data_IF_771681896255
#
_entry.id   IF_771681896255
#
_cell.length_a   1.000
_cell.length_b   1.000
_cell.length_c   1.000
_cell.angle_alpha   90.00
_cell.angle_beta   90.00
_cell.angle_gamma   90.00
#
_symmetry.space_group_name_H-M   'P 1'
#
loop_
_entity.id
_entity.type
_entity.pdbx_description
1 polymer ?
#
# COMPACT_ATOMS: atom_id res chain seq x y z
N UNK A 1 -10.59 4.63 -20.11
CA UNK A 1 -10.78 5.33 -18.85
C UNK A 1 -11.49 4.64 -17.93
N UNK A 2 -12.57 4.05 -18.14
CA UNK A 2 -13.79 3.22 -17.53
C UNK A 2 -13.23 2.35 -16.90
N UNK A 3 -12.21 1.31 -17.57
CA UNK A 3 -11.51 0.22 -16.69
C UNK A 3 -10.42 0.57 -16.10
N UNK A 4 -9.86 1.47 -16.06
CA UNK A 4 -8.48 2.43 -15.14
C UNK A 4 -9.67 2.39 -13.39
N UNK A 5 -10.49 3.19 -13.68
CA UNK A 5 -11.90 3.81 -12.74
C UNK A 5 -12.12 2.45 -11.96
N UNK A 6 -12.25 1.47 -12.37
CA UNK A 6 -13.18 0.23 -11.63
C UNK A 6 -11.66 -0.55 -11.19
N UNK A 7 -10.91 -0.58 -11.85
CA UNK A 7 -9.64 -1.14 -10.96
C UNK A 7 -9.08 -0.43 -9.68
N UNK A 8 -8.81 1.08 -10.17
CA UNK A 8 -8.79 2.26 -9.37
C UNK A 8 -9.88 2.22 -8.01
N UNK A 9 -11.11 1.60 -8.00
CA UNK A 9 -12.11 1.64 -6.96
C UNK A 9 -12.53 0.16 -6.28
N UNK A 10 -11.41 -0.39 -7.40
CA UNK A 10 -11.07 -2.14 -6.56
C UNK A 10 -9.74 -1.76 -5.43
N UNK A 11 -8.64 -1.21 -5.97
CA UNK A 11 -7.29 -1.11 -5.27
C UNK A 11 -7.92 -0.47 -4.19
N UNK A 12 -8.79 0.47 -4.37
CA UNK A 12 -9.23 1.35 -2.91
C UNK A 12 -9.96 0.77 -2.01
N UNK A 13 -10.48 -0.44 -2.34
CA UNK A 13 -11.47 -0.93 -1.35
C UNK A 13 -10.71 -2.67 -1.02
N UNK A 14 -9.15 -3.34 -1.54
CA UNK A 14 -8.78 -3.77 -1.06
C UNK A 14 -7.96 -3.62 -0.17
N UNK A 15 -7.40 -2.40 -0.43
CA UNK A 15 -6.44 -2.14 0.75
C UNK A 15 -6.86 -1.21 2.05
N UNK A 16 -8.25 -1.19 1.61
CA UNK A 16 -8.66 -0.46 2.91
C UNK A 16 -9.27 -2.16 3.96
N UNK A 17 -9.22 -2.91 3.22
CA UNK A 17 -9.43 -4.15 3.44
C UNK A 17 -8.12 -4.85 4.16
N UNK A 18 -7.27 -4.76 3.61
CA UNK A 18 -5.76 -5.36 4.02
C UNK A 18 -5.75 -4.28 5.20
N UNK A 19 -5.80 -2.97 5.52
CA UNK A 19 -5.56 -2.01 6.38
C UNK A 19 -5.88 -2.55 7.53
N UNK A 20 -7.20 -3.45 7.43
CA UNK A 20 -7.97 -4.03 8.99
C UNK A 20 -7.29 -5.55 9.66
N UNK A 21 -6.64 -6.04 8.41
CA UNK A 21 -5.62 -7.42 9.05
C UNK A 21 -4.80 -6.66 9.37
N UNK A 22 -3.98 -5.91 8.83
CA UNK A 22 -2.50 -5.28 9.47
C UNK A 22 -2.59 -5.24 10.77
N UNK A 23 -4.06 -4.03 10.66
CA UNK A 23 -4.00 -3.80 12.35
C UNK A 23 -4.30 -5.01 13.42
N UNK A 24 -4.80 -5.85 12.97
CA UNK A 24 -5.64 -7.15 13.45
C UNK A 24 -4.28 -8.29 13.56
N UNK A 25 -2.73 -7.89 12.76
CA UNK A 25 -1.66 -8.91 12.54
C UNK A 25 -2.10 -10.37 12.17
N UNK A 26 -3.45 -10.32 10.96
CA UNK A 26 -4.03 -11.25 10.69
C UNK A 26 -4.02 -11.56 9.10
N UNK A 27 -3.00 -10.78 8.33
CA UNK A 27 -2.60 -10.76 6.74
C UNK A 27 -1.85 -12.23 6.68
N UNK A 28 -2.71 -12.76 5.51
CA UNK A 28 -2.38 -13.65 4.97
C UNK A 28 -1.34 -13.72 3.60
N UNK A 29 -0.67 -14.43 2.76
CA UNK A 29 -0.01 -14.02 1.13
C UNK A 29 -1.15 -13.36 0.17
N UNK A 30 -2.39 -14.79 0.79
CA UNK A 30 -3.60 -14.42 -0.45
C UNK A 30 -3.88 -12.97 -0.20
N UNK A 31 -4.17 -12.20 1.12
CA UNK A 31 -4.59 -11.10 1.00
C UNK A 31 -3.54 -10.28 0.69
N UNK A 32 -2.34 -10.31 0.95
CA UNK A 32 -1.37 -8.92 -0.09
C UNK A 32 -1.59 -9.19 -1.60
N UNK A 33 -1.50 -10.23 -2.08
CA UNK A 33 -1.47 -10.69 -3.58
C UNK A 33 -3.04 -10.44 -4.01
N UNK A 34 -4.12 -10.40 -3.38
CA UNK A 34 -5.64 -9.66 -3.64
C UNK A 34 -4.97 -7.85 -3.44
N UNK A 35 -4.60 -7.44 -3.03
CA UNK A 35 -4.56 -5.99 -2.83
C UNK A 35 -3.19 -5.38 -4.21
N UNK A 36 -2.43 -6.55 -4.69
CA UNK A 36 -1.38 -6.12 -5.20
C UNK A 36 -1.84 -6.42 -6.75
N UNK A 37 -2.80 -7.26 -7.47
CA UNK A 37 -3.23 -7.90 -8.61
C UNK A 37 -3.62 -6.35 -8.99
N UNK A 38 -5.12 -5.76 -8.67
CA UNK A 38 -5.27 -4.19 -8.84
C UNK A 38 -4.38 -3.66 -9.10
N UNK A 39 -3.32 -3.55 -8.03
CA UNK A 39 -2.29 -2.33 -8.13
C UNK A 39 -1.81 -2.52 -9.24
N UNK A 40 -0.84 -3.68 -9.90
CA UNK A 40 -0.35 -3.95 -10.99
C UNK A 40 -1.37 -3.70 -12.36
N UNK A 41 -2.55 -4.04 -12.14
CA UNK A 41 -3.11 -3.48 -13.38
C UNK A 41 -3.51 -1.99 -13.41
N UNK A 42 -3.70 -1.08 -12.31
CA UNK A 42 -4.07 -0.18 -12.47
C UNK A 42 -2.56 0.83 -12.83
N UNK A 43 -1.07 0.61 -12.53
CA UNK A 43 -0.15 0.39 -13.03
C UNK A 43 0.45 0.11 -14.74
N UNK A 44 -0.36 -0.62 -15.28
CA UNK A 44 -0.32 -1.10 -16.30
C UNK A 44 -0.87 -0.58 -17.30
N UNK A 45 -2.31 0.05 -17.02
CA UNK A 45 -3.42 0.80 -17.85
C UNK A 45 -2.90 2.44 -17.82
N UNK A 46 -2.44 2.42 -16.68
CA UNK A 46 -1.51 3.83 -16.87
C UNK A 46 -0.82 4.17 -17.99
N UNK A 47 0.24 3.28 -17.79
CA UNK A 47 1.53 3.17 -18.50
C UNK A 47 0.74 2.92 -19.74
N UNK A 48 0.36 2.05 -20.67
CA UNK A 48 -0.50 1.64 -22.09
C UNK A 48 -1.00 3.54 -22.44
N UNK A 49 -1.97 3.92 -21.17
CA UNK A 49 -2.93 4.76 -21.67
C UNK A 49 -2.43 6.21 -21.65
N UNK A 50 -1.34 6.35 -21.06
CA UNK A 50 -0.04 7.31 -21.33
C UNK A 50 0.40 7.76 -22.88
N UNK A 51 0.61 6.62 -23.06
CA UNK A 51 1.26 6.64 -25.06
C UNK A 51 -0.12 7.24 -25.63
N UNK A 52 -1.08 6.72 -25.45
CA UNK A 52 -2.39 7.21 -26.04
C UNK A 52 -2.35 8.79 -25.79
N UNK A 53 -2.71 9.31 -24.47
CA UNK A 53 -3.00 10.63 -24.32
C UNK A 53 -1.87 11.66 -25.40
N UNK A 54 -0.64 11.37 -24.62
CA UNK A 54 1.00 11.83 -25.70
C UNK A 54 0.73 12.25 -27.15
N UNK A 55 -0.41 10.93 -27.96
CA UNK A 55 -0.23 10.96 -29.03
C UNK A 55 -1.35 11.70 -29.80
N UNK A 56 -2.55 11.97 -28.88
CA UNK A 56 -3.88 13.21 -28.96
C UNK A 56 -3.25 14.83 -28.59
N UNK A 57 -1.78 15.06 -27.95
CA UNK A 57 -1.53 16.28 -28.15
C UNK A 57 -2.84 17.10 -26.86
N UNK A 58 -2.54 18.21 -27.49
CA UNK A 58 -3.78 19.60 -27.10
C UNK A 58 -4.98 18.85 -26.62
N UNK A 59 -5.42 17.62 -27.35
CA UNK A 59 -7.10 17.09 -27.52
C UNK A 59 -7.35 16.37 -26.40
N UNK A 60 -5.83 15.78 -26.05
CA UNK A 60 -5.76 14.87 -24.45
C UNK A 60 -5.59 15.59 -22.92
N UNK A 61 -5.61 16.80 -23.11
CA UNK A 61 -5.70 17.23 -21.87
C UNK A 61 -6.35 17.20 -21.03
N UNK A 62 -7.71 16.70 -21.27
CA UNK A 62 -8.99 16.60 -20.19
C UNK A 62 -8.73 15.01 -19.94
N UNK A 63 -8.10 14.04 -20.95
CA UNK A 63 -7.97 12.61 -20.76
C UNK A 63 -6.63 12.54 -19.15
N UNK A 64 -5.53 13.34 -19.94
CA UNK A 64 -4.59 12.86 -19.13
C UNK A 64 -4.24 13.60 -17.66
N UNK A 65 -5.79 14.74 -17.29
CA UNK A 65 -6.29 15.18 -16.24
C UNK A 65 -7.04 13.91 -15.05
N UNK A 66 -7.88 13.51 -15.96
CA UNK A 66 -8.52 11.96 -15.44
C UNK A 66 -7.76 11.10 -15.39
N UNK A 67 -6.62 11.01 -15.63
CA UNK A 67 -5.71 10.08 -15.35
C UNK A 67 -4.90 9.99 -14.91
N UNK A 68 -4.06 11.32 -14.51
CA UNK A 68 -3.63 12.18 -13.14
C UNK A 68 -4.42 11.97 -11.76
N UNK A 69 -5.45 11.64 -11.90
CA UNK A 69 -6.40 11.96 -10.46
C UNK A 69 -6.54 10.35 -10.19
N UNK A 70 -7.01 9.26 -11.30
CA UNK A 70 -6.52 7.95 -10.87
C UNK A 70 -5.76 7.30 -10.86
N UNK A 71 -4.36 8.02 -10.97
CA UNK A 71 -2.94 7.41 -10.64
C UNK A 71 -2.69 8.25 -9.44
N UNK A 72 -2.62 8.68 -8.89
CA UNK A 72 -2.46 9.51 -8.08
C UNK A 72 -2.36 8.53 -6.58
N UNK A 73 -0.82 8.93 -6.24
CA UNK A 73 -0.23 8.37 -5.08
C UNK A 73 -0.11 6.36 -5.34
N UNK A 74 -0.47 5.99 -6.81
CA UNK A 74 -0.35 4.36 -6.68
C UNK A 74 1.10 3.89 -6.55
N UNK A 75 2.32 4.77 -7.31
CA UNK A 75 3.39 4.14 -7.00
C UNK A 75 4.03 4.21 -5.22
N UNK A 76 3.60 5.26 -4.56
CA UNK A 76 3.94 5.64 -3.46
C UNK A 76 3.21 4.35 -2.62
N UNK A 77 1.90 3.71 -2.70
CA UNK A 77 1.48 3.12 -2.25
C UNK A 77 2.09 1.45 -2.62
N UNK A 78 2.92 1.37 -3.94
CA UNK A 78 3.18 0.12 -3.76
C UNK A 78 4.56 0.13 -3.30
N UNK A 79 5.55 1.16 -3.23
CA UNK A 79 6.64 1.49 -2.56
C UNK A 79 6.19 1.39 -0.85
N UNK A 80 5.33 1.50 -0.49
CA UNK A 80 4.64 1.02 0.89
C UNK A 80 4.27 -0.17 1.62
N UNK A 81 3.71 -0.98 0.25
CA UNK A 81 3.73 -2.57 0.46
C UNK A 81 4.81 -2.84 -0.09
N UNK A 82 5.48 -2.42 -0.67
CA UNK A 82 7.28 -2.94 -0.68
C UNK A 82 8.35 -2.96 0.54
N UNK A 83 8.19 -1.73 1.16
CA UNK A 83 8.72 -1.91 2.74
C UNK A 83 7.69 -2.57 3.73
N UNK A 84 6.08 -2.44 3.70
CA UNK A 84 5.89 -3.39 4.36
C UNK A 84 5.83 -5.00 4.95
N UNK A 85 6.17 -5.35 3.78
CA UNK A 85 5.87 -6.95 3.28
C UNK A 85 7.68 -7.63 2.64
N UNK A 86 8.31 -6.54 2.91
CA UNK A 86 10.01 -6.96 2.80
C UNK A 86 10.75 -7.61 3.82
N UNK A 87 10.51 -9.14 3.73
CA UNK A 87 11.67 -9.71 4.60
C UNK A 87 13.29 -9.70 4.89
N UNK A 88 13.65 -9.88 6.07
CA UNK A 88 15.12 -9.93 5.96
C UNK A 88 15.70 -11.57 5.56
N UNK A 89 15.69 -11.50 4.08
CA UNK A 89 16.41 -12.62 3.38
C UNK A 89 15.22 -12.63 2.09
N UNK A 90 14.19 -11.76 1.39
CA UNK A 90 13.50 -11.97 0.51
C UNK A 90 14.19 -11.16 -0.18
N UNK A 91 15.47 -11.05 -0.30
CA UNK A 91 16.07 -10.23 -1.52
C UNK A 91 15.56 -9.86 -2.79
N UNK A 92 14.96 -10.84 -3.46
CA UNK A 92 13.73 -11.15 -4.82
C UNK A 92 12.52 -10.33 -4.33
N UNK A 93 12.15 -9.74 -3.34
CA UNK A 93 10.83 -9.36 -3.11
C UNK A 93 10.92 -8.59 -3.61
N UNK A 94 9.82 -7.87 -4.94
CA UNK A 94 9.47 -6.98 -5.52
C UNK A 94 8.28 -7.01 -6.52
N UNK A 95 7.26 -5.75 -6.45
CA UNK A 95 5.85 -5.61 -7.25
C UNK A 95 6.15 -5.17 -8.36
N UNK A 96 7.22 -4.65 -8.59
CA UNK A 96 7.56 -4.13 -10.01
C UNK A 96 7.64 -5.15 -11.06
N UNK A 97 8.21 -6.17 -11.12
CA UNK A 97 7.74 -7.67 -11.95
C UNK A 97 6.38 -7.60 -12.16
N UNK A 98 5.37 -7.52 -11.48
CA UNK A 98 4.02 -7.45 -11.89
C UNK A 98 3.75 -6.52 -13.20
N UNK A 99 4.58 -5.78 -13.35
CA UNK A 99 3.90 -4.52 -14.43
C UNK A 99 3.91 -5.74 -16.27
N UNK A 100 5.44 -6.52 -15.57
CA UNK A 100 5.84 -7.34 -17.18
C UNK A 100 5.06 -8.92 -17.04
N UNK A 101 4.21 -9.47 -16.17
CA UNK A 101 3.55 -10.65 -15.68
C UNK A 101 2.81 -10.82 -16.96
N UNK A 102 2.92 -12.23 -17.65
CA UNK A 102 1.53 -12.12 -18.48
C UNK A 102 0.17 -11.76 -17.65
N UNK A 103 -0.92 -11.06 -18.46
CA UNK A 103 -2.06 -11.18 -17.65
C UNK A 103 -3.04 -12.19 -17.35
N UNK A 104 -3.06 -13.31 -17.98
CA UNK A 104 -3.39 -15.20 -17.40
C UNK A 104 -2.49 -15.32 -16.04
N UNK A 105 -1.13 -15.08 -15.84
CA UNK A 105 -0.43 -15.44 -14.86
C UNK A 105 -0.91 -14.72 -13.66
N UNK A 106 -1.13 -12.81 -13.99
CA UNK A 106 -1.42 -11.93 -13.18
C UNK A 106 -2.75 -12.28 -12.17
N UNK A 107 -3.52 -13.12 -13.21
CA UNK A 107 -4.95 -13.12 -12.32
C UNK A 107 -4.73 -14.81 -11.31
N UNK A 108 -3.78 -15.59 -11.62
CA UNK A 108 -3.48 -16.67 -10.63
C UNK A 108 -2.37 -16.24 -9.27
N UNK A 109 -3.26 -16.16 -8.23
CA UNK A 109 -2.83 -15.39 -6.92
C UNK A 109 -1.24 -16.52 -6.34
N UNK A 110 -1.51 -18.09 -6.74
CA UNK A 110 -0.34 -18.48 -6.94
C UNK A 110 0.99 -18.06 -7.52
N UNK A 111 0.57 -17.77 -9.00
CA UNK A 111 2.25 -17.66 -9.33
C UNK A 111 2.18 -16.37 -9.16
N UNK A 112 1.12 -15.48 -8.85
CA UNK A 112 1.76 -13.67 -8.20
C UNK A 112 2.56 -14.40 -7.30
N UNK A 113 2.07 -14.63 -6.49
CA UNK A 113 3.23 -14.75 -4.89
C UNK A 113 4.13 -15.32 -4.64
N UNK A 114 4.53 -15.97 -6.19
CA UNK A 114 5.71 -16.83 -6.54
C UNK A 114 6.55 -15.60 -7.16
N UNK A 115 5.87 -15.30 -8.44
CA UNK A 115 6.45 -13.90 -9.10
C UNK A 115 6.64 -12.56 -8.67
N UNK A 116 6.19 -12.45 -7.25
CA UNK A 116 6.90 -11.21 -6.70
C UNK A 116 7.82 -11.86 -5.53
N UNK A 117 8.43 -12.84 -5.08
CA UNK A 117 9.49 -13.48 -4.14
C UNK A 117 8.93 -13.45 -2.95
N UNK A 118 7.97 -14.04 -2.77
CA UNK A 118 7.36 -14.20 -1.64
C UNK A 118 8.08 -15.81 -0.99
N UNK A 119 8.49 -15.91 0.19
CA UNK A 119 9.05 -16.97 0.97
C UNK A 119 8.69 -18.39 0.52
N UNK A 120 6.62 -17.88 0.65
CA UNK A 120 5.46 -19.27 0.15
C UNK A 120 4.77 -18.39 -0.92
N UNK A 121 4.84 -20.07 -1.25
CA UNK A 121 3.17 -19.80 -2.42
C UNK A 121 2.08 -20.09 -2.31
N UNK A 122 2.08 -20.67 -0.34
CA UNK A 122 0.62 -21.13 -0.30
C UNK A 122 0.18 -19.41 0.72
N UNK A 123 -1.47 -19.57 -0.02
CA UNK A 123 -1.88 -18.50 -0.18
C UNK A 123 -2.63 -19.01 1.37
N UNK A 124 -2.61 -19.23 2.52
CA UNK A 124 -2.68 -19.14 3.95
C UNK A 124 -1.85 -19.33 4.62
N UNK A 125 -0.60 -18.81 4.39
CA UNK A 125 0.33 -18.51 4.53
C UNK A 125 0.20 -17.16 5.43
N UNK A 126 0.61 -17.19 7.05
CA UNK A 126 0.57 -15.68 7.58
C UNK A 126 1.46 -14.77 7.43
N UNK A 127 1.61 -13.44 7.01
CA UNK A 127 2.63 -12.06 6.68
C UNK A 127 2.21 -11.29 7.60
N UNK A 128 3.48 -10.48 8.19
CA UNK A 128 3.45 -9.42 8.85
C UNK A 128 3.71 -8.22 8.68
N UNK A 129 3.27 -7.50 8.82
CA UNK A 129 3.21 -5.95 8.14
C UNK A 129 3.66 -5.07 8.84
N UNK A 130 5.51 -4.70 8.39
CA UNK A 130 6.24 -3.64 9.05
C UNK A 130 5.38 -2.51 9.74
N UNK A 131 4.63 -1.84 8.93
CA UNK A 131 3.69 -1.30 9.53
C UNK A 131 3.93 0.72 8.55
N UNK A 132 4.44 0.71 7.50
CA UNK A 132 5.24 1.92 7.18
C UNK A 132 3.71 2.33 6.04
N UNK A 133 3.25 1.77 5.76
CA UNK A 133 1.69 2.02 4.62
C UNK A 133 0.90 2.84 6.03
N UNK A 134 0.16 2.11 6.75
CA UNK A 134 -0.49 3.00 7.71
C UNK A 134 0.03 4.05 8.77
N UNK A 135 1.32 3.68 9.17
CA UNK A 135 1.80 4.83 9.91
C UNK A 135 2.19 6.45 8.99
N UNK A 136 2.73 5.82 8.14
CA UNK A 136 3.18 7.01 7.46
C UNK A 136 1.32 7.67 6.80
N UNK A 137 0.42 7.25 6.20
CA UNK A 137 -0.60 7.80 6.32
C UNK A 137 -1.33 8.41 7.60
N UNK A 138 -1.11 8.42 8.47
CA UNK A 138 -1.98 8.73 9.61
C UNK A 138 -1.24 10.09 9.50
N UNK A 139 -0.26 10.88 9.40
CA UNK A 139 -0.30 12.25 10.11
C UNK A 139 1.06 13.13 8.16
N UNK A 140 0.22 11.82 7.26
CA UNK A 140 1.33 12.19 5.71
C UNK A 140 2.47 12.71 5.89
N UNK A 141 3.20 11.62 6.65
CA UNK A 141 4.61 11.97 7.01
C UNK A 141 5.53 11.01 5.77
N UNK A 142 6.93 11.10 5.94
CA UNK A 142 8.21 10.64 5.54
C UNK A 142 7.72 9.34 5.93
N UNK A 143 8.33 8.27 4.98
CA UNK A 143 9.11 6.75 5.33
C UNK A 143 9.79 7.22 6.64
N UNK A 144 10.99 7.43 6.11
CA UNK A 144 12.12 8.32 7.50
C UNK A 144 11.50 8.12 8.84
N UNK A 145 10.18 8.88 8.81
CA UNK A 145 9.60 9.53 10.29
C UNK A 145 8.55 8.14 10.63
N UNK A 146 7.73 7.69 9.59
CA UNK A 146 7.34 6.07 10.00
C UNK A 146 8.44 5.12 10.55
N UNK A 147 9.63 4.85 10.10
CA UNK A 147 10.23 3.59 10.10
C UNK A 147 10.69 3.55 11.66
N UNK A 148 10.79 5.16 11.91
CA UNK A 148 11.84 5.50 13.73
C UNK A 148 10.53 5.56 14.60
N UNK A 149 9.33 5.51 13.95
CA UNK A 149 8.31 4.90 14.96
C UNK A 149 8.10 3.67 15.16
N UNK A 150 8.35 3.00 14.03
CA UNK A 150 8.07 1.28 13.90
C UNK A 150 9.60 0.76 14.27
N UNK A 151 10.61 1.33 14.21
CA UNK A 151 12.06 0.75 15.16
C UNK A 151 11.44 1.11 16.45
N UNK A 152 10.95 1.97 16.81
CA UNK A 152 11.08 2.45 18.56
C UNK A 152 9.86 1.67 19.05
N UNK A 153 8.51 1.27 18.76
CA UNK A 153 7.83 0.58 18.96
C UNK A 153 7.43 -1.25 19.00
N UNK A 154 8.58 -1.22 17.65
CA UNK A 154 8.76 -2.83 17.39
C UNK A 154 7.34 -3.24 16.44
N UNK A 155 6.69 -2.95 16.12
CA UNK A 155 5.45 -3.11 15.70
C UNK A 155 4.59 -1.96 15.34
N UNK A 156 3.82 -2.51 14.56
CA UNK A 156 2.26 -1.72 14.10
C UNK A 156 1.08 -1.21 14.92
N UNK A 157 1.18 -2.78 15.73
CA UNK A 157 0.54 -2.52 17.18
C UNK A 157 0.62 -2.34 17.90
N UNK A 158 2.00 -1.82 18.50
CA UNK A 158 2.53 -1.33 19.38
C UNK A 158 2.57 0.21 19.29
N UNK A 159 2.49 0.72 18.10
CA UNK A 159 2.35 2.67 17.41
C UNK A 159 0.66 2.54 17.96
N UNK A 160 -0.10 1.88 17.49
CA UNK A 160 -1.74 1.77 17.41
C UNK A 160 -1.91 2.08 19.34
N UNK A 161 -1.71 1.12 20.49
CA UNK A 161 -0.97 1.27 21.71
C UNK A 161 -0.38 2.40 22.53
N UNK A 162 0.73 2.91 21.45
CA UNK A 162 1.09 4.06 22.03
C UNK A 162 -0.03 5.20 22.38
N UNK A 163 0.78 6.16 23.63
CA UNK A 163 0.35 7.06 23.84
C UNK A 163 0.51 8.22 23.34
N UNK A 164 0.07 10.00 23.23
CA UNK A 164 0.73 10.89 22.71
C UNK A 164 1.66 11.56 23.19
N UNK A 165 1.90 11.04 24.57
CA UNK A 165 3.03 11.27 25.28
C UNK A 165 4.74 10.14 24.97
N UNK A 166 4.23 9.10 24.58
CA UNK A 166 5.30 8.04 23.91
C UNK A 166 5.48 8.48 22.57
N UNK A 167 4.37 9.08 21.65
CA UNK A 167 4.78 8.80 20.38
C UNK A 167 5.99 10.52 20.56
N UNK A 168 5.25 11.35 21.20
CA UNK A 168 6.21 12.86 21.48
C UNK A 168 7.90 12.58 22.25
N UNK A 169 7.45 10.89 22.81
CA UNK A 169 9.69 11.05 22.64
C UNK A 169 10.30 10.41 21.87
N UNK A 170 9.55 10.24 20.84
CA UNK A 170 10.61 10.03 19.46
C UNK A 170 11.11 10.44 18.46
N UNK A 171 12.34 10.76 19.20
CA UNK A 171 12.87 11.94 18.05
C UNK A 171 12.79 12.39 16.82
N UNK A 172 12.48 13.61 16.69
CA UNK A 172 11.67 14.16 15.68
C UNK A 172 10.34 14.25 15.51
N UNK A 173 9.51 13.31 16.64
CA UNK A 173 7.67 13.68 16.81
C UNK A 173 7.49 14.43 18.02
N UNK A 174 7.91 15.68 17.67
CA UNK A 174 7.22 16.70 19.03
C UNK A 174 5.42 16.46 19.56
N UNK A 175 5.25 17.04 20.30
CA UNK A 175 3.74 16.84 20.48
C UNK A 175 2.56 17.30 19.98
N UNK A 176 2.66 18.32 19.24
CA UNK A 176 1.78 18.80 17.92
C UNK A 176 1.82 17.42 16.54
N UNK A 177 2.67 17.20 16.61
CA UNK A 177 2.89 15.90 15.55
C UNK A 177 2.79 14.50 16.13
N UNK A 178 3.19 14.22 17.23
CA UNK A 178 2.43 13.36 17.92
C UNK A 178 0.91 13.36 18.02
N UNK A 179 -0.06 14.42 18.41
CA UNK A 179 -0.80 14.22 18.44
C UNK A 179 -1.59 14.21 16.96
N UNK A 180 -1.18 14.76 16.06
CA UNK A 180 -1.52 14.42 14.60
C UNK A 180 -1.99 12.89 13.44
N UNK A 181 -0.70 12.30 15.02
CA UNK A 181 -0.16 10.86 14.22
C UNK A 181 -1.23 9.97 14.97
N UNK A 182 -1.96 10.00 16.42
CA UNK A 182 -2.88 9.69 17.27
C UNK A 182 -4.42 9.87 16.54
N UNK A 183 -4.43 11.41 15.91
CA UNK A 183 -5.85 11.81 15.53
C UNK A 183 -5.87 10.86 14.29
N UNK A 184 -4.89 10.50 13.58
CA UNK A 184 -5.24 9.95 12.22
C UNK A 184 -4.82 8.58 12.39
N UNK A 185 -4.18 7.47 13.22
CA UNK A 185 -4.63 6.31 13.42
C UNK A 185 -6.11 6.04 13.88
N UNK A 186 -7.08 6.99 14.73
CA UNK A 186 -7.77 6.95 15.29
C UNK A 186 -8.71 7.12 13.88
N UNK A 187 -8.57 8.05 13.34
CA UNK A 187 -9.76 7.94 11.74
C UNK A 187 -9.48 6.83 10.75
N UNK A 188 -8.16 6.36 10.73
CA UNK A 188 -8.22 5.15 10.00
C UNK A 188 -8.86 3.52 10.64
N UNK A 189 -8.34 3.73 11.75
CA UNK A 189 -8.85 2.70 12.44
C UNK A 189 -10.58 2.16 12.43
N UNK A 190 -11.26 3.95 12.76
CA UNK A 190 -12.87 4.10 12.84
C UNK A 190 -13.27 4.02 11.16
N UNK A 191 -12.65 4.36 10.38
CA UNK A 191 -12.83 3.87 8.87
C UNK A 191 -12.97 2.41 8.61
N UNK A 192 -11.71 1.91 9.09
CA UNK A 192 -11.82 -0.02 8.74
C UNK A 192 -12.84 -0.36 9.37
N UNK A 193 -13.67 -0.17 11.08
CA UNK A 193 -14.15 -0.72 11.73
C UNK A 193 -15.93 -0.59 11.29
N UNK A 194 -15.80 0.62 10.40
CA UNK A 194 -17.34 0.72 10.42
C UNK A 194 -17.87 0.30 9.26
N UNK A 195 -18.07 -1.19 9.32
CA UNK A 195 -18.59 -2.28 8.17
C UNK A 195 -20.29 -2.68 8.83
#
# INVERSE_FOLDING_TARGET
MATLSRYRERLDSVTRELSGLEMDDLVTVGDLVQAVQPLAMVRRLAEELEGHVEALGVDGRLLQLQMYELTQGIDQLATLLELDYRDAGAERFTLDVLRHLPTGDLLDPVTVASAIGLTSADLDTHLRAHGYRIVSQSAQMSTTTAGRLLEHFGSLQAVFAASGSELAAVPGVGTARARAIRDGLARISDSVSSR
#
